data_IF_057207097870
#
_entry.id   IF_057207097870
#
_cell.length_a   1.000
_cell.length_b   1.000
_cell.length_c   1.000
_cell.angle_alpha   90.00
_cell.angle_beta   90.00
_cell.angle_gamma   90.00
#
_symmetry.space_group_name_H-M   'P 1'
#
loop_
_entity.id
_entity.type
_entity.pdbx_description
1 polymer ?
#
# COMPACT_ATOMS: atom_id res chain seq x y z
N UNK A 1 -7.95 27.95 -39.24
CA UNK A 1 -7.40 26.73 -38.58
C UNK A 1 -8.58 26.01 -37.46
N UNK A 2 -9.30 24.65 -38.00
CA UNK A 2 -10.00 23.97 -37.69
C UNK A 2 -10.20 23.62 -35.90
N UNK A 3 -11.03 23.51 -35.00
CA UNK A 3 -11.03 23.17 -33.91
C UNK A 3 -11.01 21.79 -33.70
N UNK A 4 -11.57 21.10 -34.44
CA UNK A 4 -11.17 19.22 -35.03
C UNK A 4 -9.62 19.08 -35.42
N UNK A 5 -9.18 19.86 -35.87
CA UNK A 5 -7.46 19.59 -35.92
C UNK A 5 -6.80 19.54 -35.38
N UNK A 6 -7.00 20.59 -34.16
CA UNK A 6 -6.07 21.31 -33.12
C UNK A 6 -6.67 19.62 -32.42
N UNK A 7 -7.93 18.72 -31.84
CA UNK A 7 -7.76 18.48 -30.84
C UNK A 7 -7.08 16.97 -31.44
N UNK A 8 -7.29 16.37 -32.55
CA UNK A 8 -6.72 15.42 -33.29
C UNK A 8 -5.44 15.19 -33.15
N UNK A 9 -4.49 16.48 -33.29
CA UNK A 9 -3.08 16.75 -33.31
C UNK A 9 -2.66 16.85 -31.26
N UNK A 10 -3.77 17.02 -30.66
CA UNK A 10 -3.51 16.87 -28.71
C UNK A 10 -3.61 15.65 -28.47
N UNK A 11 -4.39 14.82 -29.08
CA UNK A 11 -5.19 13.33 -28.95
C UNK A 11 -3.86 12.18 -29.40
N UNK A 12 -3.02 12.66 -30.30
CA UNK A 12 -1.88 11.80 -31.06
C UNK A 12 -0.52 12.15 -30.24
N UNK A 13 -0.03 13.16 -30.00
CA UNK A 13 0.89 13.90 -29.02
C UNK A 13 0.96 13.52 -27.62
N UNK A 14 -0.36 12.96 -26.97
CA UNK A 14 -0.21 12.77 -25.68
C UNK A 14 -0.10 11.52 -25.81
N UNK A 15 -1.00 10.59 -26.43
CA UNK A 15 -0.37 9.30 -27.23
C UNK A 15 0.79 8.71 -27.07
N UNK A 16 1.28 9.52 -28.16
CA UNK A 16 2.63 9.41 -28.53
C UNK A 16 4.11 9.50 -27.36
N UNK A 17 3.12 10.45 -26.44
CA UNK A 17 4.83 11.20 -25.13
C UNK A 17 4.95 9.46 -24.21
N UNK A 18 3.79 9.22 -23.77
CA UNK A 18 3.87 8.07 -22.70
C UNK A 18 4.91 6.79 -23.76
N UNK A 19 4.32 6.64 -24.91
CA UNK A 19 5.55 6.09 -25.55
C UNK A 19 6.92 5.77 -25.66
N UNK A 20 7.07 7.09 -25.22
CA UNK A 20 8.77 7.68 -25.46
C UNK A 20 9.56 7.66 -24.32
N UNK A 21 8.99 6.92 -22.97
CA UNK A 21 9.55 7.63 -21.64
C UNK A 21 10.46 5.54 -21.33
N UNK A 22 11.48 5.74 -21.20
CA UNK A 22 11.88 4.42 -20.59
C UNK A 22 11.28 3.72 -19.37
N UNK A 23 11.78 2.38 -19.62
CA UNK A 23 10.72 1.67 -18.81
C UNK A 23 11.87 2.37 -17.11
N UNK A 24 12.65 3.07 -17.01
CA UNK A 24 13.04 3.25 -15.75
C UNK A 24 12.27 4.80 -15.55
N UNK A 25 11.97 5.63 -16.42
CA UNK A 25 11.80 6.82 -16.13
C UNK A 25 9.95 6.55 -15.76
N UNK A 26 9.70 5.80 -16.17
CA UNK A 26 8.33 4.98 -16.18
C UNK A 26 8.61 4.35 -14.74
N UNK A 27 8.96 4.48 -14.08
CA UNK A 27 8.82 3.35 -12.75
C UNK A 27 9.35 4.67 -11.68
N UNK A 28 10.48 5.31 -12.22
CA UNK A 28 10.68 6.37 -11.83
C UNK A 28 9.87 7.48 -11.22
N UNK A 29 8.67 8.39 -12.55
CA UNK A 29 7.47 8.87 -12.69
C UNK A 29 6.40 8.74 -11.73
N UNK A 30 5.94 6.87 -11.90
CA UNK A 30 5.42 6.28 -10.66
C UNK A 30 5.60 6.02 -9.36
N UNK A 31 6.83 5.73 -8.95
CA UNK A 31 7.57 6.27 -8.29
C UNK A 31 7.21 7.64 -6.88
N UNK A 32 7.88 8.87 -7.87
CA UNK A 32 7.10 9.95 -7.54
C UNK A 32 5.47 10.03 -7.44
N UNK A 33 5.55 9.78 -7.94
CA UNK A 33 3.71 9.90 -8.10
C UNK A 33 3.52 9.87 -6.85
N UNK A 34 3.95 8.59 -6.39
CA UNK A 34 3.18 7.41 -5.26
C UNK A 34 3.70 8.12 -3.93
N UNK A 35 5.02 8.44 -4.17
CA UNK A 35 5.35 9.91 -2.90
C UNK A 35 4.93 10.61 -2.68
N UNK A 36 4.00 11.75 -3.68
CA UNK A 36 3.40 12.51 -3.18
C UNK A 36 2.04 12.19 -2.83
N UNK A 37 1.31 11.34 -3.13
CA UNK A 37 -0.41 10.87 -2.79
C UNK A 37 -0.27 10.01 -1.22
N UNK A 38 1.21 9.04 -0.92
CA UNK A 38 0.86 7.63 -0.01
C UNK A 38 2.73 8.15 0.97
N UNK A 39 3.44 8.97 0.98
CA UNK A 39 4.58 9.12 1.20
C UNK A 39 4.21 10.25 2.36
N UNK A 40 5.22 11.31 3.21
CA UNK A 40 5.06 11.33 4.19
C UNK A 40 3.84 12.70 4.28
N UNK A 41 2.81 12.42 5.09
CA UNK A 41 1.90 13.81 4.77
C UNK A 41 2.33 15.01 5.16
N UNK A 42 3.26 15.27 6.29
CA UNK A 42 3.71 16.64 6.60
C UNK A 42 4.82 16.92 6.53
N UNK A 43 5.52 18.13 6.80
CA UNK A 43 6.85 18.68 7.32
C UNK A 43 7.59 18.55 6.08
N UNK A 44 9.24 18.64 6.34
CA UNK A 44 10.16 19.19 5.11
C UNK A 44 9.61 17.62 4.02
N UNK A 45 9.65 16.61 4.66
CA UNK A 45 9.54 15.88 3.25
C UNK A 45 8.45 15.82 2.11
N UNK A 46 7.07 16.47 2.68
CA UNK A 46 6.36 16.59 1.40
C UNK A 46 6.94 17.49 0.68
N UNK A 47 7.16 19.02 1.38
CA UNK A 47 7.32 20.13 0.56
C UNK A 47 8.69 19.53 -0.42
N UNK A 48 9.23 18.90 0.43
CA UNK A 48 11.13 18.54 -0.94
C UNK A 48 9.74 17.68 -1.84
N UNK A 49 9.31 16.52 -1.88
CA UNK A 49 8.63 15.82 -2.35
C UNK A 49 7.76 16.34 -3.93
N UNK A 50 6.86 17.48 -3.55
CA UNK A 50 5.97 18.30 -4.37
C UNK A 50 6.60 18.95 -5.06
N UNK A 51 7.39 19.58 -4.69
CA UNK A 51 8.54 20.65 -4.96
C UNK A 51 9.84 19.77 -6.28
N UNK A 52 9.74 18.81 -6.54
CA UNK A 52 10.67 17.43 -6.73
C UNK A 52 9.47 17.04 -7.90
N UNK A 53 8.39 17.15 -7.85
CA UNK A 53 7.31 17.08 -8.91
C UNK A 53 7.16 17.85 -9.60
N UNK A 54 7.29 19.19 -9.12
CA UNK A 54 7.35 20.18 -10.35
C UNK A 54 8.47 20.41 -10.81
N UNK A 55 9.88 20.44 -10.20
CA UNK A 55 11.25 20.49 -10.99
C UNK A 55 10.84 19.34 -12.22
N UNK A 56 10.13 18.18 -11.99
CA UNK A 56 10.33 17.01 -13.08
C UNK A 56 9.22 17.30 -13.78
N UNK A 57 8.12 18.06 -14.07
CA UNK A 57 6.92 18.60 -14.82
C UNK A 57 7.71 19.67 -15.43
N UNK A 58 8.45 20.33 -14.96
CA UNK A 58 9.64 21.29 -15.84
C UNK A 58 10.45 20.71 -16.47
N UNK A 59 11.21 19.65 -15.86
CA UNK A 59 12.33 19.21 -16.57
C UNK A 59 12.35 18.12 -16.34
N UNK A 60 11.60 17.08 -17.24
CA UNK A 60 11.16 15.26 -17.37
C UNK A 60 12.95 14.48 -16.93
N UNK A 61 13.84 15.32 -17.65
CA UNK A 61 15.06 14.67 -17.74
C UNK A 61 15.33 14.83 -16.24
N UNK A 62 15.23 14.94 -14.95
CA UNK A 62 15.09 14.75 -13.45
C UNK A 62 14.65 13.44 -13.61
N UNK A 63 13.69 12.83 -13.61
CA UNK A 63 13.78 11.63 -13.50
C UNK A 63 14.80 10.09 -13.65
N UNK A 64 15.58 10.93 -14.38
CA UNK A 64 16.98 10.09 -14.02
C UNK A 64 18.33 10.61 -13.17
N UNK A 65 17.65 11.78 -12.55
CA UNK A 65 18.78 12.43 -11.70
C UNK A 65 19.09 11.74 -10.35
N UNK A 66 20.59 11.20 -10.59
CA UNK A 66 20.95 10.48 -9.02
C UNK A 66 21.19 10.97 -8.22
N UNK A 67 21.06 12.76 -8.28
CA UNK A 67 20.87 13.81 -7.42
C UNK A 67 19.74 13.85 -6.53
N UNK A 68 18.96 14.14 -7.22
CA UNK A 68 17.06 14.50 -6.96
C UNK A 68 16.75 12.79 -6.08
N UNK A 69 17.03 11.35 -6.65
CA UNK A 69 16.59 10.68 -5.94
C UNK A 69 17.24 10.92 -5.22
N UNK A 70 18.66 10.50 -4.86
CA UNK A 70 18.99 10.76 -3.17
C UNK A 70 19.10 11.74 -2.58
N UNK A 71 18.61 13.15 -2.71
CA UNK A 71 18.03 13.90 -1.82
C UNK A 71 16.67 13.29 -0.96
N UNK A 72 15.97 12.82 -2.42
CA UNK A 72 14.59 12.34 -1.71
C UNK A 72 14.68 10.76 -1.05
N UNK A 73 15.43 10.75 -0.98
CA UNK A 73 15.88 9.04 0.04
C UNK A 73 16.31 9.35 1.36
N UNK A 74 17.54 10.67 1.36
CA UNK A 74 17.62 11.31 2.69
C UNK A 74 16.69 12.02 3.16
N UNK A 75 16.00 12.55 2.81
CA UNK A 75 14.65 13.22 3.80
C UNK A 75 14.23 12.47 3.75
N UNK A 76 13.45 11.57 2.99
CA UNK A 76 12.21 10.74 3.58
C UNK A 76 12.73 9.43 4.40
N UNK A 77 14.06 9.19 4.56
CA UNK A 77 14.92 8.82 5.73
C UNK A 77 14.48 9.57 7.26
N UNK A 78 15.07 10.93 6.78
CA UNK A 78 14.97 12.00 8.42
C UNK A 78 13.58 11.92 9.00
N UNK A 79 12.85 12.15 8.21
CA UNK A 79 11.20 11.64 7.97
C UNK A 79 11.02 10.71 8.92
N UNK A 80 11.30 9.48 8.46
CA UNK A 80 11.12 8.27 8.77
C UNK A 80 11.61 8.24 10.05
N UNK A 81 12.87 8.58 10.69
CA UNK A 81 13.45 8.44 12.02
C UNK A 81 12.91 9.35 12.69
N UNK A 82 12.33 10.56 12.60
CA UNK A 82 11.62 11.37 13.55
C UNK A 82 10.35 10.93 14.03
N UNK A 83 9.21 10.07 13.09
CA UNK A 83 8.12 9.63 13.08
C UNK A 83 7.78 8.13 13.12
N UNK A 84 9.36 7.21 13.57
CA UNK A 84 9.19 5.89 13.54
C UNK A 84 8.06 4.96 14.68
N UNK A 85 8.01 5.61 15.48
CA UNK A 85 6.88 5.16 16.26
C UNK A 85 5.29 5.06 15.47
N UNK A 86 5.02 5.99 14.99
CA UNK A 86 4.28 5.78 14.55
C UNK A 86 3.64 5.82 13.01
N UNK A 87 4.84 5.55 12.35
CA UNK A 87 5.22 5.28 10.99
C UNK A 87 4.47 3.96 10.54
N UNK A 88 3.66 3.92 9.60
CA UNK A 88 2.98 2.74 9.20
C UNK A 88 4.07 2.01 8.16
N UNK A 89 4.10 0.60 8.27
CA UNK A 89 4.90 -0.18 7.30
C UNK A 89 4.78 0.51 5.85
N UNK A 90 4.07 0.79 5.29
CA UNK A 90 4.21 1.26 3.91
C UNK A 90 5.22 2.44 4.05
N UNK A 91 5.55 3.28 4.73
CA UNK A 91 6.80 4.38 5.08
C UNK A 91 8.11 4.07 4.88
N UNK A 92 8.40 2.93 5.84
CA UNK A 92 9.60 2.16 5.94
C UNK A 92 10.06 1.80 3.97
N UNK A 93 9.01 0.67 3.59
CA UNK A 93 8.86 0.43 2.54
C UNK A 93 9.20 1.04 1.64
N UNK A 94 8.27 2.49 1.52
CA UNK A 94 8.90 3.79 0.67
C UNK A 94 9.90 4.26 0.34
N UNK A 95 10.63 4.59 1.73
CA UNK A 95 12.13 4.59 2.12
C UNK A 95 13.02 3.52 1.38
N UNK A 96 12.88 2.54 1.86
CA UNK A 96 13.53 1.80 0.62
C UNK A 96 13.42 1.44 -0.40
N UNK A 97 12.09 1.63 -1.24
CA UNK A 97 11.80 2.09 -2.75
C UNK A 97 12.55 2.99 -3.22
N UNK A 98 12.38 3.79 -2.50
CA UNK A 98 13.03 5.63 -3.11
C UNK A 98 14.68 5.09 -3.36
N UNK A 99 15.39 4.24 -2.24
CA UNK A 99 17.04 4.62 -2.66
C UNK A 99 17.11 3.19 -3.24
N UNK A 100 15.80 2.17 -3.80
CA UNK A 100 16.10 0.95 -4.96
C UNK A 100 16.51 2.11 -6.20
N UNK A 101 15.29 2.68 -6.08
CA UNK A 101 15.44 4.15 -7.17
C UNK A 101 17.12 4.61 -7.31
N UNK A 102 17.19 5.28 -6.45
CA UNK A 102 18.53 5.89 -6.29
C UNK A 102 19.66 5.21 -7.27
N UNK A 103 19.32 4.10 -6.52
CA UNK A 103 20.55 3.21 -7.29
C UNK A 103 20.43 2.71 -8.61
N UNK A 104 19.60 2.75 -9.31
CA UNK A 104 19.33 1.78 -10.49
C UNK A 104 19.20 3.11 -11.56
N UNK A 105 18.95 4.34 -10.92
CA UNK A 105 19.00 5.56 -12.59
C UNK A 105 20.99 5.48 -11.63
N UNK A 106 21.20 5.41 -10.53
CA UNK A 106 22.80 5.84 -10.48
C UNK A 106 23.71 5.22 -11.14
N UNK A 107 23.09 4.13 -11.56
CA UNK A 107 24.32 2.84 -12.55
C UNK A 107 24.18 3.68 -14.06
N UNK A 108 25.68 3.41 -14.43
CA UNK A 108 25.78 3.72 -16.14
C UNK A 108 25.29 3.18 -17.27
N UNK A 109 24.98 1.51 -16.67
CA UNK A 109 24.00 0.59 -17.53
C UNK A 109 23.02 0.16 -17.45
N UNK A 110 22.09 1.17 -18.34
CA UNK A 110 20.70 1.08 -18.58
C UNK A 110 19.58 -0.04 -18.06
N UNK A 111 20.55 -1.06 -18.52
CA UNK A 111 19.90 -2.26 -18.45
C UNK A 111 19.98 -3.11 -17.56
N UNK A 112 21.58 -2.74 -17.14
CA UNK A 112 21.53 -3.05 -14.98
C UNK A 112 20.81 -2.28 -14.25
N UNK A 113 20.06 -1.14 -13.98
CA UNK A 113 19.30 -0.25 -14.03
C UNK A 113 17.58 -0.96 -13.80
N UNK A 114 17.26 -1.28 -14.85
CA UNK A 114 16.01 -1.79 -15.19
C UNK A 114 16.43 -2.96 -14.32
N UNK A 115 17.36 -3.80 -14.49
CA UNK A 115 17.57 -5.53 -13.71
C UNK A 115 17.66 -5.26 -12.47
N UNK A 116 17.68 -4.10 -11.46
CA UNK A 116 17.98 -3.69 -10.60
C UNK A 116 16.40 -3.72 -9.99
N UNK A 117 15.76 -2.58 -10.82
CA UNK A 117 14.39 -2.66 -10.58
C UNK A 117 13.44 -3.38 -10.17
N UNK A 118 13.73 -4.74 -11.11
CA UNK A 118 13.06 -5.75 -10.92
C UNK A 118 13.11 -6.82 -10.21
N UNK A 119 14.32 -7.12 -9.84
CA UNK A 119 14.82 -7.89 -9.14
C UNK A 119 14.36 -7.58 -7.52
N UNK A 120 14.48 -5.79 -7.38
CA UNK A 120 14.13 -5.41 -5.81
C UNK A 120 12.39 -5.33 -6.17
N UNK A 121 11.90 -5.00 -7.03
CA UNK A 121 10.28 -4.98 -7.16
C UNK A 121 9.69 -6.25 -6.86
N UNK A 122 9.89 -7.09 -7.54
CA UNK A 122 9.92 -9.15 -7.08
C UNK A 122 10.22 -9.00 -5.93
N UNK A 123 11.47 -9.04 -5.42
CA UNK A 123 11.76 -9.49 -3.65
C UNK A 123 11.13 -8.66 -2.67
N UNK A 124 10.28 -7.55 -3.01
CA UNK A 124 9.64 -6.83 -2.42
C UNK A 124 8.33 -6.96 -2.23
N UNK A 125 7.92 -7.78 -3.34
CA UNK A 125 6.59 -8.62 -3.32
C UNK A 125 6.41 -9.80 -2.48
N UNK A 126 7.57 -10.34 -2.76
CA UNK A 126 7.84 -11.52 -1.96
C UNK A 126 8.02 -11.74 -0.29
N UNK A 127 8.82 -10.28 -0.20
CA UNK A 127 8.86 -9.96 1.17
C UNK A 127 7.82 -9.58 2.31
N UNK A 128 6.73 -8.47 1.60
CA UNK A 128 5.98 -7.94 2.01
C UNK A 128 4.56 -8.74 2.41
N UNK A 129 4.35 -9.99 1.41
CA UNK A 129 3.61 -10.75 1.12
C UNK A 129 4.16 -11.92 2.52
N UNK A 130 4.72 -12.59 2.39
CA UNK A 130 4.92 -13.95 2.90
C UNK A 130 5.65 -13.09 4.53
N UNK A 131 6.27 -12.47 4.80
CA UNK A 131 6.69 -11.36 5.97
C UNK A 131 5.31 -11.01 7.10
N UNK A 132 4.13 -10.31 5.78
CA UNK A 132 2.58 -9.92 6.38
C UNK A 132 2.05 -11.62 7.06
N UNK A 133 2.56 -12.55 6.14
CA UNK A 133 1.36 -13.63 6.19
C UNK A 133 2.03 -14.36 7.32
N UNK A 134 3.47 -14.45 7.37
CA UNK A 134 4.51 -15.16 8.45
C UNK A 134 3.97 -14.42 10.19
N UNK A 135 3.50 -13.06 10.07
CA UNK A 135 3.69 -12.46 11.17
C UNK A 135 2.13 -12.37 12.06
N UNK A 136 1.37 -12.71 10.71
CA UNK A 136 -0.32 -12.99 11.09
C UNK A 136 -0.56 -14.60 11.90
N UNK A 137 0.14 -15.42 10.99
CA UNK A 137 -0.02 -17.07 11.33
C UNK A 137 1.24 -16.86 12.88
N UNK A 138 1.85 -16.26 13.46
CA UNK A 138 2.56 -16.37 14.72
C UNK A 138 1.61 -15.50 15.86
N UNK A 139 0.86 -14.92 15.30
CA UNK A 139 -0.03 -14.10 16.61
C UNK A 139 -1.32 -14.60 16.46
N UNK A 140 -1.51 -15.35 17.85
CA UNK A 140 -3.03 -16.16 18.46
C UNK A 140 -4.15 -15.23 18.29
N UNK A 141 -4.02 -13.92 18.51
CA UNK A 141 -5.18 -13.04 18.56
C UNK A 141 -5.64 -12.57 16.36
N UNK A 142 -4.86 -13.01 15.93
CA UNK A 142 -5.14 -12.69 14.41
C UNK A 142 -6.10 -14.28 13.98
N UNK A 143 -5.16 -14.99 14.50
CA UNK A 143 -5.41 -16.17 14.28
C UNK A 143 -7.07 -16.59 14.60
N UNK A 144 -7.32 -16.08 15.57
CA UNK A 144 -8.59 -16.58 16.34
C UNK A 144 -9.57 -16.06 15.74
N UNK A 145 -9.21 -14.89 14.59
CA UNK A 145 -10.50 -14.44 14.02
C UNK A 145 -11.18 -13.14 14.90
N UNK A 146 -10.30 -12.63 16.02
CA UNK A 146 -10.68 -12.10 16.96
C UNK A 146 -10.77 -10.74 16.40
N UNK A 147 -9.67 -10.45 15.58
CA UNK A 147 -9.16 -9.16 14.91
C UNK A 147 -10.19 -8.70 13.31
N UNK A 148 -11.03 -9.85 12.76
CA UNK A 148 -12.04 -9.35 11.87
C UNK A 148 -13.43 -9.10 12.60
N UNK A 149 -13.35 -10.14 13.33
CA UNK A 149 -14.51 -10.12 14.03
C UNK A 149 -15.05 -8.64 14.74
N UNK A 150 -14.02 -8.17 15.61
CA UNK A 150 -14.20 -6.65 15.77
C UNK A 150 -14.26 -5.92 14.87
N UNK A 151 -13.21 -6.03 13.50
CA UNK A 151 -13.44 -5.10 12.32
C UNK A 151 -15.14 -5.12 11.60
N UNK A 152 -15.73 -6.31 11.65
CA UNK A 152 -17.22 -6.23 11.08
C UNK A 152 -17.59 -5.21 12.11
N UNK A 153 -17.62 -5.49 13.39
CA UNK A 153 -18.39 -4.95 14.65
C UNK A 153 -18.45 -3.11 14.25
N UNK A 154 -17.34 -2.71 14.52
CA UNK A 154 -16.82 -1.10 15.20
C UNK A 154 -16.42 -0.44 13.41
N UNK A 155 -15.69 -1.28 12.76
CA UNK A 155 -15.09 -0.13 11.15
C UNK A 155 -16.22 -0.06 10.32
N UNK A 156 -16.17 1.02 10.00
CA UNK A 156 -17.66 1.55 9.15
C UNK A 156 -17.34 0.75 7.46
N UNK A 157 -16.02 0.46 7.01
CA UNK A 157 -15.71 -0.05 5.82
C UNK A 157 -16.09 -1.65 5.83
N UNK A 158 -16.26 -2.16 7.40
CA UNK A 158 -16.48 -3.45 6.79
C UNK A 158 -17.87 -3.28 7.65
N UNK A 159 -18.74 -2.79 7.98
CA UNK A 159 -20.57 -2.76 8.13
C UNK A 159 -20.94 -2.75 7.03
N UNK A 160 -20.66 -2.00 6.34
CA UNK A 160 -21.76 -2.74 4.80
C UNK A 160 -21.66 -3.32 4.41
N UNK A 161 -20.30 -4.22 4.26
CA UNK A 161 -20.01 -5.80 3.82
C UNK A 161 -20.86 -6.68 4.79
N UNK A 162 -20.86 -6.23 5.90
CA UNK A 162 -21.09 -6.95 7.04
C UNK A 162 -22.71 -6.98 6.58
N UNK A 163 -23.65 -6.18 6.45
CA UNK A 163 -24.94 -5.97 6.36
C UNK A 163 -25.48 -7.17 4.81
N UNK A 164 -24.22 -6.29 3.63
CA UNK A 164 -24.83 -7.68 2.35
C UNK A 164 -24.68 -9.05 2.82
N UNK A 165 -23.80 -9.45 4.09
CA UNK A 165 -23.97 -10.50 3.88
C UNK A 165 -24.69 -10.99 5.62
N UNK A 166 -25.78 -9.90 5.79
CA UNK A 166 -26.80 -9.82 6.47
C UNK A 166 -26.81 -10.25 7.98
N UNK A 167 -25.63 -9.39 8.50
CA UNK A 167 -25.39 -8.85 9.99
C UNK A 167 -26.70 -8.45 10.65
N UNK A 168 -26.99 -8.61 11.50
CA UNK A 168 -27.95 -7.92 12.57
C UNK A 168 -27.22 -6.53 12.70
N UNK A 169 -27.75 -5.41 12.68
CA UNK A 169 -27.19 -4.13 12.65
C UNK A 169 -27.56 -3.95 14.21
N UNK A 170 -28.26 -4.52 15.06
CA UNK A 170 -28.15 -4.01 16.05
C UNK A 170 -27.21 -4.04 16.80
N UNK A 171 -25.92 -5.68 16.98
CA UNK A 171 -25.18 -5.64 17.20
C UNK A 171 -24.37 -5.07 16.66
N UNK A 172 -23.64 -4.37 15.48
CA UNK A 172 -22.80 -3.81 15.08
C UNK A 172 -23.06 -2.30 16.32
N UNK A 173 -24.42 -1.97 15.73
CA UNK A 173 -24.85 -0.79 16.27
C UNK A 173 -24.43 -0.51 18.08
N UNK A 174 -25.01 -1.75 18.86
CA UNK A 174 -24.60 -1.73 20.32
C UNK A 174 -22.91 -1.89 20.68
N UNK A 175 -22.11 -3.15 19.90
CA UNK A 175 -20.80 -2.60 19.99
C UNK A 175 -20.05 -1.21 20.08
N UNK A 176 -20.82 -0.64 19.02
CA UNK A 176 -19.88 0.93 18.18
C UNK A 176 -20.75 1.70 19.94
N UNK A 177 -21.41 1.80 20.35
CA UNK A 177 -21.77 2.71 21.52
C UNK A 177 -21.00 1.88 22.38
N UNK A 178 -20.57 0.66 22.85
CA UNK A 178 -19.44 0.51 24.25
C UNK A 178 -18.19 0.85 24.04
N UNK A 179 -17.71 0.45 22.31
CA UNK A 179 -16.69 0.98 21.98
C UNK A 179 -16.72 2.82 22.04
N UNK A 180 -17.49 3.54 21.82
CA UNK A 180 -17.57 4.94 22.34
C UNK A 180 -17.61 5.01 23.64
N UNK A 181 -18.38 4.10 24.89
CA UNK A 181 -18.16 4.58 26.23
C UNK A 181 -16.65 3.95 26.54
N UNK A 182 -15.55 3.32 25.96
CA UNK A 182 -14.90 3.03 26.29
C UNK A 182 -13.57 4.68 26.38
N UNK A 183 -13.77 5.22 25.10
CA UNK A 183 -13.43 6.60 24.99
C UNK A 183 -13.62 7.73 26.49
N UNK A 184 -14.13 7.26 26.72
CA UNK A 184 -14.96 8.65 27.99
C UNK A 184 -14.27 8.06 29.34
N UNK A 185 -13.05 9.24 29.59
CA UNK A 185 -12.50 8.53 30.74
C UNK A 185 -13.01 8.76 32.06
N UNK A 186 -14.65 8.88 31.98
CA UNK A 186 -14.94 8.89 33.68
C UNK A 186 -15.70 7.30 33.68
N UNK A 187 -15.66 6.54 32.59
CA UNK A 187 -16.00 5.21 32.65
C UNK A 187 -15.36 3.93 32.88
N UNK A 188 -15.83 3.17 34.32
CA UNK A 188 -15.02 2.11 34.98
C UNK A 188 -15.44 0.74 34.30
N UNK A 189 -14.92 0.35 34.06
CA UNK A 189 -15.12 -0.68 33.84
C UNK A 189 -13.94 -2.18 34.64
N UNK A 190 -15.06 -2.86 35.44
CA UNK A 190 -14.62 -3.83 35.77
C UNK A 190 -13.34 -4.63 35.12
N UNK A 191 -12.32 -4.64 36.04
CA UNK A 191 -10.94 -5.40 35.28
C UNK A 191 -10.51 -5.12 34.10
N UNK A 192 -10.88 -3.55 33.88
CA UNK A 192 -10.48 -2.88 32.15
C UNK A 192 -10.36 -4.01 31.40
N UNK A 193 -11.37 -4.21 31.04
CA UNK A 193 -12.25 -5.45 30.08
C UNK A 193 -13.56 -5.37 29.84
N UNK A 194 -13.60 -5.40 28.23
CA UNK A 194 -14.95 -5.40 27.91
C UNK A 194 -15.64 -6.47 26.86
N UNK A 195 -16.34 -7.09 27.39
CA UNK A 195 -17.13 -7.89 25.81
C UNK A 195 -17.58 -7.35 24.85
N UNK A 196 -17.17 -7.46 23.88
CA UNK A 196 -18.03 -6.74 22.91
C UNK A 196 -19.31 -7.56 22.26
N UNK A 197 -20.79 -7.29 22.26
CA UNK A 197 -21.64 -8.01 21.77
C UNK A 197 -21.39 -8.47 20.42
N UNK A 198 -21.47 -9.60 20.47
CA UNK A 198 -21.34 -10.71 19.09
C UNK A 198 -22.39 -11.75 18.82
N UNK A 199 -21.96 -12.09 17.73
CA UNK A 199 -22.88 -13.23 17.01
C UNK A 199 -22.05 -14.57 17.08
N UNK A 200 -22.38 -15.90 16.76
CA UNK A 200 -21.09 -16.72 16.35
C UNK A 200 -21.51 -16.63 14.78
N UNK A 201 -22.19 -16.13 13.88
CA UNK A 201 -22.19 -15.57 12.69
C UNK A 201 -21.21 -14.59 12.18
N UNK A 202 -20.77 -13.66 13.23
CA UNK A 202 -20.06 -12.29 13.30
C UNK A 202 -18.70 -13.14 13.53
N UNK A 203 -18.63 -14.11 14.35
CA UNK A 203 -17.60 -14.98 14.65
C UNK A 203 -16.61 -15.74 13.35
N UNK A 204 -17.56 -16.70 12.95
CA UNK A 204 -17.69 -17.54 11.41
C UNK A 204 -17.07 -16.55 10.75
N UNK A 205 -17.46 -15.25 10.32
CA UNK A 205 -17.33 -14.75 9.33
C UNK A 205 -15.85 -14.01 9.34
N UNK A 206 -15.66 -13.91 10.90
CA UNK A 206 -14.23 -12.87 10.69
C UNK A 206 -13.50 -14.10 11.02
N UNK A 207 -13.58 -15.20 11.36
CA UNK A 207 -12.64 -16.43 10.98
C UNK A 207 -12.23 -17.07 9.34
N UNK A 208 -13.41 -16.78 8.37
CA UNK A 208 -13.24 -16.72 7.21
C UNK A 208 -12.33 -15.81 6.38
N UNK A 209 -12.76 -14.83 7.36
CA UNK A 209 -12.20 -13.49 6.43
C UNK A 209 -10.49 -13.65 6.78
N UNK A 210 -9.97 -13.94 8.14
CA UNK A 210 -8.59 -14.56 8.26
C UNK A 210 -8.38 -15.03 7.60
N UNK A 211 -8.89 -16.38 7.45
CA UNK A 211 -8.26 -17.33 6.71
C UNK A 211 -7.96 -16.89 5.22
N UNK A 212 -8.91 -16.20 4.48
CA UNK A 212 -8.69 -16.07 3.08
C UNK A 212 -7.50 -14.65 3.30
N UNK A 213 -7.36 -14.14 3.79
CA UNK A 213 -6.46 -12.91 3.72
C UNK A 213 -5.18 -13.20 3.79
N UNK A 214 -4.82 -14.17 4.58
CA UNK A 214 -3.74 -15.38 4.98
C UNK A 214 -3.38 -16.18 4.27
N UNK A 215 -4.48 -16.67 3.60
CA UNK A 215 -4.34 -17.67 2.25
C UNK A 215 -3.32 -16.39 1.26
N UNK A 216 -4.24 -15.92 0.80
CA UNK A 216 -4.22 -15.00 -0.51
C UNK A 216 -2.91 -14.39 -0.41
N UNK A 217 -2.10 -14.05 0.73
CA UNK A 217 -1.49 -13.63 0.75
C UNK A 217 0.10 -14.23 0.79
N UNK A 218 -0.12 -15.42 1.50
CA UNK A 218 1.00 -16.52 0.95
C UNK A 218 0.62 -16.96 -0.52
N UNK A 219 -0.04 -16.77 -1.06
CA UNK A 219 -0.68 -17.27 -2.79
C UNK A 219 0.60 -16.50 -3.12
N UNK A 220 0.10 -14.96 -3.29
CA UNK A 220 0.83 -14.09 -4.08
C UNK A 220 2.44 -13.96 -3.74
N UNK A 221 2.96 -13.83 -2.12
CA UNK A 221 4.47 -14.16 -2.28
C UNK A 221 5.07 -15.19 -2.77
N UNK A 222 4.16 -16.31 -2.59
CA UNK A 222 5.20 -17.58 -3.25
C UNK A 222 4.81 -17.90 -4.99
N UNK A 223 4.05 -16.79 -5.28
CA UNK A 223 4.04 -16.63 -6.52
C UNK A 223 4.83 -16.28 -7.72
N UNK A 224 5.49 -15.15 -6.33
CA UNK A 224 6.19 -14.51 -7.39
C UNK A 224 8.20 -15.03 -6.84
N UNK A 225 8.16 -15.87 -5.96
CA UNK A 225 9.69 -16.56 -6.11
C UNK A 225 9.74 -17.11 -7.29
N UNK A 226 9.32 -18.25 -8.19
CA UNK A 226 10.17 -18.95 -9.19
C UNK A 226 10.80 -18.75 -10.09
N UNK A 227 10.60 -17.39 -10.60
CA UNK A 227 10.73 -16.46 -11.48
C UNK A 227 10.21 -16.79 -12.76
N UNK A 228 8.93 -17.03 -12.65
CA UNK A 228 8.49 -17.64 -13.70
C UNK A 228 7.29 -16.97 -14.50
N UNK A 229 7.39 -16.75 -15.77
CA UNK A 229 6.22 -15.94 -16.42
C UNK A 229 4.94 -16.64 -16.37
N UNK A 230 4.57 -17.69 -16.27
CA UNK A 230 3.26 -18.56 -16.20
C UNK A 230 2.60 -17.76 -14.23
N UNK A 231 3.92 -18.50 -12.98
CA UNK A 231 3.58 -18.12 -11.88
C UNK A 231 3.18 -16.64 -11.54
N UNK A 232 4.45 -15.42 -12.30
CA UNK A 232 4.41 -14.09 -12.09
C UNK A 232 3.04 -13.81 -12.77
N UNK A 233 2.34 -13.93 -13.45
CA UNK A 233 1.21 -13.72 -14.32
C UNK A 233 -0.46 -13.95 -13.11
N UNK A 234 0.09 -15.24 -12.93
CA UNK A 234 -1.21 -15.97 -11.70
C UNK A 234 -0.65 -14.72 -10.61
N UNK A 235 0.13 -14.43 -10.08
CA UNK A 235 0.11 -13.61 -9.01
C UNK A 235 0.18 -11.80 -9.01
N UNK A 236 0.04 -11.74 -10.58
CA UNK A 236 -0.34 -10.20 -10.71
C UNK A 236 -1.69 -10.24 -10.61
N UNK A 237 -2.56 -11.53 -11.05
CA UNK A 237 -3.71 -11.15 -11.03
C UNK A 237 -4.44 -11.40 -10.11
N UNK A 238 -3.95 -12.05 -9.08
CA UNK A 238 -3.61 -12.10 -7.25
C UNK A 238 -4.03 -10.94 -6.72
N UNK A 239 -2.72 -10.36 -6.94
CA UNK A 239 -2.64 -9.24 -6.38
C UNK A 239 -3.46 -8.11 -6.47
N UNK A 240 -3.84 -7.94 -7.92
CA UNK A 240 -5.10 -7.01 -8.74
C UNK A 240 -5.98 -7.50 -7.38
N UNK A 241 -6.68 -8.65 -7.53
CA UNK A 241 -7.84 -8.97 -6.86
C UNK A 241 -7.37 -8.70 -5.19
N UNK A 242 -6.34 -8.95 -4.58
CA UNK A 242 -6.18 -8.92 -3.39
C UNK A 242 -6.45 -6.74 -3.06
N UNK A 243 -5.83 -6.41 -3.96
CA UNK A 243 -5.89 -4.86 -3.96
C UNK A 243 -7.48 -4.72 -4.01
N UNK A 244 -8.58 -4.94 -4.63
CA UNK A 244 -9.49 -4.77 -4.97
C UNK A 244 -10.25 -5.13 -3.30
N UNK A 245 -9.89 -6.09 -2.80
CA UNK A 245 -10.73 -6.93 -1.75
C UNK A 245 -10.40 -6.80 -0.22
N UNK A 246 -8.86 -6.28 -0.27
CA UNK A 246 -8.49 -5.72 1.00
C UNK A 246 -8.22 -4.44 1.16
#
# INVERSE_FOLDING_TARGET
MNAATYVKQLTVDTGAAFQRLSQIQFIAGASLFLLVYWGFEEGLAKFVVQLALLAVVLRPALLESRVLWLALSIVNTVALVDGWVAADNHKYLTVYWVYVVTLAVGVSDRKLGETILAWHGRFFLVFVFCAAALQKTISPTYMSGEMFEMRLLIDERFKAFGHLLGLDKSVADAAYELSARLRNPMTEFEGNAVALPSTDRIRTLGLVITWYDLIIQYAIGLLFIPGRGITDRIGHYLLLFFIFTT
#
